data_IF_776632722021
#
_entry.id   IF_776632722021
#
_cell.length_a   1.000
_cell.length_b   1.000
_cell.length_c   1.000
_cell.angle_alpha   90.00
_cell.angle_beta   90.00
_cell.angle_gamma   90.00
#
_symmetry.space_group_name_H-M   'P 1'
#
loop_
_entity.id
_entity.type
_entity.pdbx_description
1 polymer ?
#
# COMPACT_ATOMS: atom_id res chain seq x y z
N UNK A 1 -60.78 30.08 -61.81
CA UNK A 1 -59.68 29.75 -62.25
C UNK A 1 -58.63 29.20 -60.38
N UNK A 2 -59.53 30.20 -59.62
CA UNK A 2 -59.04 30.01 -58.19
C UNK A 2 -59.28 28.60 -57.49
N UNK A 3 -60.14 27.52 -57.83
CA UNK A 3 -60.14 26.30 -57.34
C UNK A 3 -59.65 25.08 -58.46
N UNK A 4 -59.21 25.08 -59.44
CA UNK A 4 -58.01 24.54 -60.55
C UNK A 4 -56.90 24.28 -59.79
N UNK A 5 -56.68 25.70 -58.75
CA UNK A 5 -55.11 25.86 -58.75
C UNK A 5 -55.14 24.98 -57.17
N UNK A 6 -56.15 25.22 -56.36
CA UNK A 6 -56.51 24.62 -55.16
C UNK A 6 -56.46 22.40 -55.28
N UNK A 7 -57.47 22.49 -55.93
CA UNK A 7 -57.32 20.92 -56.44
C UNK A 7 -56.23 20.37 -56.81
N UNK A 8 -55.34 21.20 -57.39
CA UNK A 8 -53.67 20.46 -57.98
C UNK A 8 -52.95 21.15 -57.12
N UNK A 9 -52.67 21.69 -56.18
CA UNK A 9 -52.32 21.81 -54.60
C UNK A 9 -52.82 20.76 -53.49
N UNK A 10 -53.76 20.29 -53.53
CA UNK A 10 -54.59 19.23 -52.61
C UNK A 10 -53.76 18.25 -53.34
N UNK A 11 -54.20 17.71 -54.43
CA UNK A 11 -53.58 16.62 -55.14
C UNK A 11 -51.70 16.11 -54.71
N UNK A 12 -51.55 17.31 -54.71
CA UNK A 12 -49.64 17.58 -54.58
C UNK A 12 -49.34 16.98 -53.06
N UNK A 13 -50.60 17.77 -52.33
CA UNK A 13 -50.78 17.12 -51.27
C UNK A 13 -50.54 16.09 -50.26
N UNK A 14 -51.73 15.76 -51.31
CA UNK A 14 -51.80 14.36 -50.87
C UNK A 14 -51.33 13.13 -51.52
N UNK A 15 -50.51 13.29 -52.33
CA UNK A 15 -49.60 12.55 -53.35
C UNK A 15 -48.38 12.19 -52.33
N UNK A 16 -47.67 13.73 -51.78
CA UNK A 16 -46.84 13.87 -50.47
C UNK A 16 -46.62 13.56 -49.32
N UNK A 17 -48.23 13.15 -48.48
CA UNK A 17 -48.81 12.49 -47.97
C UNK A 17 -48.58 10.92 -47.88
N UNK A 18 -49.07 10.44 -48.93
CA UNK A 18 -48.83 9.33 -49.50
C UNK A 18 -47.74 8.42 -49.88
N UNK A 19 -46.93 9.39 -50.00
CA UNK A 19 -45.35 8.72 -49.95
C UNK A 19 -44.86 8.53 -48.64
N UNK A 20 -45.60 9.55 -47.46
CA UNK A 20 -45.22 9.43 -46.24
C UNK A 20 -45.92 8.48 -45.43
N UNK A 21 -45.79 7.39 -45.62
CA UNK A 21 -46.83 6.26 -44.83
C UNK A 21 -46.13 6.21 -43.77
N UNK A 22 -47.42 6.81 -42.48
CA UNK A 22 -47.58 7.08 -41.30
C UNK A 22 -46.77 5.80 -40.46
N UNK A 23 -47.51 4.62 -40.79
CA UNK A 23 -46.85 3.10 -40.97
C UNK A 23 -45.56 3.28 -40.75
N UNK A 24 -44.74 3.70 -41.29
CA UNK A 24 -43.60 3.57 -41.63
C UNK A 24 -42.89 4.50 -40.31
N UNK A 25 -43.34 5.27 -40.45
CA UNK A 25 -42.48 6.26 -39.00
C UNK A 25 -42.83 5.56 -37.58
N UNK A 26 -44.04 4.87 -37.60
CA UNK A 26 -44.58 4.18 -36.18
C UNK A 26 -43.63 3.07 -36.05
N UNK A 27 -43.66 2.57 -37.51
CA UNK A 27 -42.34 0.47 -37.21
C UNK A 27 -41.27 1.50 -36.82
N UNK A 28 -40.60 2.24 -37.37
CA UNK A 28 -38.72 3.28 -37.04
C UNK A 28 -38.96 3.68 -36.03
N UNK A 29 -40.54 4.50 -35.10
CA UNK A 29 -39.96 4.44 -33.68
C UNK A 29 -40.15 3.48 -32.52
N UNK A 30 -40.99 2.07 -33.38
CA UNK A 30 -40.75 0.67 -32.39
C UNK A 30 -39.37 0.10 -32.36
N UNK A 31 -39.29 -0.04 -33.79
CA UNK A 31 -37.70 -0.52 -33.77
C UNK A 31 -36.42 -0.17 -33.00
N UNK A 32 -36.19 1.67 -32.98
CA UNK A 32 -35.64 2.02 -31.97
C UNK A 32 -35.87 2.06 -30.25
N UNK A 33 -37.45 1.44 -30.03
CA UNK A 33 -37.32 1.41 -28.54
C UNK A 33 -37.36 -0.04 -27.96
N UNK A 34 -36.93 -1.37 -29.15
CA UNK A 34 -36.22 -2.26 -29.17
C UNK A 34 -34.92 -2.21 -28.87
N UNK A 35 -34.21 -1.54 -29.72
CA UNK A 35 -32.81 -0.64 -29.88
C UNK A 35 -32.23 -0.35 -28.30
N UNK A 36 -33.34 0.64 -27.55
CA UNK A 36 -33.26 1.32 -26.10
C UNK A 36 -33.27 0.11 -25.18
N UNK A 37 -34.37 -0.81 -25.60
CA UNK A 37 -34.30 -2.06 -24.28
C UNK A 37 -33.25 -2.97 -24.36
N UNK A 38 -32.48 -2.89 -25.46
CA UNK A 38 -31.81 -4.08 -25.45
C UNK A 38 -30.36 -3.33 -24.54
N UNK A 39 -29.62 -2.06 -25.35
CA UNK A 39 -29.40 -1.30 -24.54
C UNK A 39 -29.43 -1.06 -23.01
N UNK A 40 -30.25 -0.97 -22.40
CA UNK A 40 -30.58 -0.73 -21.09
C UNK A 40 -30.32 -2.38 -20.39
N UNK A 41 -30.84 -3.29 -20.96
CA UNK A 41 -30.63 -4.61 -20.58
C UNK A 41 -28.75 -4.77 -20.68
N UNK A 42 -28.31 -4.90 -21.30
CA UNK A 42 -26.98 -4.37 -21.36
C UNK A 42 -26.16 -4.01 -20.41
N UNK A 43 -26.50 -2.42 -20.33
CA UNK A 43 -26.27 -1.61 -18.91
C UNK A 43 -26.31 -1.92 -17.70
N UNK A 44 -27.54 -2.71 -17.72
CA UNK A 44 -27.90 -3.18 -16.22
C UNK A 44 -27.22 -4.52 -16.20
N UNK A 45 -26.57 -5.50 -17.31
CA UNK A 45 -25.43 -6.24 -17.11
C UNK A 45 -24.18 -6.15 -16.66
N UNK A 46 -23.75 -4.93 -17.07
CA UNK A 46 -22.38 -4.18 -17.24
C UNK A 46 -22.53 -3.57 -15.68
N UNK A 47 -23.68 -3.03 -15.09
CA UNK A 47 -23.78 -2.08 -13.56
C UNK A 47 -23.09 -3.86 -12.87
N UNK A 48 -23.77 -4.59 -12.93
CA UNK A 48 -24.05 -5.35 -12.08
C UNK A 48 -22.46 -6.46 -11.80
N UNK A 49 -21.77 -6.45 -13.59
CA UNK A 49 -20.80 -6.78 -13.33
C UNK A 49 -19.64 -6.32 -12.35
N UNK A 50 -19.54 -4.64 -13.01
CA UNK A 50 -19.12 -3.42 -11.94
C UNK A 50 -19.60 -3.51 -10.70
N UNK A 51 -19.88 -4.25 -10.10
CA UNK A 51 -20.27 -4.25 -8.47
C UNK A 51 -19.87 -5.26 -7.93
N UNK A 52 -19.86 -6.49 -8.25
CA UNK A 52 -19.07 -7.63 -8.47
C UNK A 52 -17.79 -7.51 -8.41
N UNK A 53 -17.38 -6.72 -9.29
CA UNK A 53 -15.48 -5.75 -9.11
C UNK A 53 -15.44 -5.21 -7.80
N UNK A 54 -16.10 -4.16 -7.99
CA UNK A 54 -16.30 -3.31 -6.68
C UNK A 54 -16.01 -4.49 -5.32
N UNK A 55 -16.88 -5.02 -5.02
CA UNK A 55 -16.96 -6.52 -4.01
C UNK A 55 -15.95 -6.47 -3.99
N UNK A 56 -15.44 -7.42 -4.66
CA UNK A 56 -13.63 -8.20 -4.72
C UNK A 56 -12.90 -7.61 -4.40
N UNK A 57 -12.80 -5.83 -5.20
CA UNK A 57 -11.65 -5.34 -4.57
C UNK A 57 -11.91 -4.74 -3.06
N UNK A 58 -12.97 -4.33 -2.44
CA UNK A 58 -13.20 -4.25 -1.16
C UNK A 58 -12.81 -5.30 -0.13
N UNK A 59 -13.02 -6.66 -0.63
CA UNK A 59 -12.50 -8.08 0.28
C UNK A 59 -11.26 -8.19 -0.10
N UNK A 60 -10.35 -8.11 -1.09
CA UNK A 60 -8.86 -8.17 -1.11
C UNK A 60 -8.06 -6.87 -0.09
N UNK A 61 -9.10 -5.56 0.06
CA UNK A 61 -8.80 -4.41 0.51
C UNK A 61 -8.57 -4.81 2.45
N UNK A 62 -9.63 -5.52 2.78
CA UNK A 62 -10.26 -5.78 4.15
C UNK A 62 -8.72 -6.61 4.53
N UNK A 63 -9.05 -8.39 3.31
CA UNK A 63 -7.78 -8.90 3.44
C UNK A 63 -6.31 -8.59 3.75
N UNK A 64 -5.89 -7.19 2.89
CA UNK A 64 -4.68 -6.90 3.13
C UNK A 64 -4.57 -6.20 4.40
N UNK A 65 -5.48 -5.48 4.61
CA UNK A 65 -5.78 -4.46 6.38
C UNK A 65 -4.97 -5.48 7.39
N UNK A 66 -5.92 -6.72 7.58
CA UNK A 66 -5.33 -7.89 8.43
C UNK A 66 -3.88 -8.14 8.48
N UNK A 67 -3.03 -8.13 7.15
CA UNK A 67 -1.52 -8.47 7.05
C UNK A 67 -1.11 -7.22 7.48
N UNK A 68 -1.56 -5.87 7.39
CA UNK A 68 -0.28 -4.38 7.73
C UNK A 68 -0.71 -4.54 9.44
N UNK A 69 -1.84 -4.90 10.24
CA UNK A 69 -2.39 -4.90 11.25
C UNK A 69 -0.89 -5.90 12.63
N UNK A 70 -0.41 -6.68 11.32
CA UNK A 70 -0.19 -7.84 12.29
C UNK A 70 1.41 -7.90 11.54
N UNK A 71 1.96 -6.86 10.65
CA UNK A 71 3.15 -6.15 10.62
C UNK A 71 3.42 -5.04 11.64
N UNK A 72 2.67 -4.03 11.85
CA UNK A 72 2.11 -3.04 12.84
C UNK A 72 2.69 -3.71 13.82
N UNK A 73 1.83 -4.63 14.52
CA UNK A 73 2.40 -5.07 16.13
C UNK A 73 3.62 -5.68 16.01
N UNK A 74 3.93 -6.73 14.87
CA UNK A 74 5.37 -6.94 14.79
C UNK A 74 6.71 -5.78 14.68
N UNK A 75 6.08 -4.49 13.90
CA UNK A 75 7.12 -3.04 14.40
C UNK A 75 7.21 -3.02 15.76
N UNK A 76 6.02 -2.75 16.29
CA UNK A 76 6.25 -2.80 17.84
C UNK A 76 6.46 -3.24 18.88
N UNK A 77 6.69 -4.86 18.61
CA UNK A 77 7.67 -6.06 19.37
C UNK A 77 8.98 -5.47 18.95
N UNK A 78 9.57 -5.22 17.50
CA UNK A 78 10.87 -5.11 17.85
C UNK A 78 11.06 -4.00 18.32
N UNK A 79 10.40 -2.80 18.41
CA UNK A 79 10.22 -1.52 19.26
C UNK A 79 10.82 -1.78 20.93
N UNK A 80 9.92 -2.86 21.10
CA UNK A 80 10.26 -3.23 22.49
C UNK A 80 11.71 -4.42 22.99
N UNK A 81 11.50 -5.23 21.78
CA UNK A 81 12.69 -5.78 21.62
C UNK A 81 14.04 -5.50 21.68
N UNK A 82 14.23 -4.30 21.05
CA UNK A 82 15.68 -3.61 21.50
C UNK A 82 15.52 -2.69 22.30
N UNK A 83 14.54 -2.71 22.94
CA UNK A 83 14.36 -1.78 24.85
C UNK A 83 14.58 -2.73 25.52
N UNK A 84 14.89 -4.26 25.46
CA UNK A 84 15.96 -4.99 26.69
C UNK A 84 16.59 -5.23 26.08
N UNK A 85 17.23 -4.98 24.71
CA UNK A 85 18.62 -5.17 23.94
C UNK A 85 19.49 -4.31 24.84
N UNK A 86 19.27 -2.98 24.95
CA UNK A 86 20.12 -1.98 25.14
C UNK A 86 20.88 -2.27 26.67
N UNK A 87 20.41 -3.20 27.58
CA UNK A 87 21.24 -3.34 28.55
C UNK A 87 22.51 -3.84 28.74
N UNK A 88 22.96 -4.75 27.51
CA UNK A 88 23.89 -5.10 27.23
C UNK A 88 25.40 -3.91 27.31
N UNK A 89 26.04 -3.58 28.02
CA UNK A 89 26.77 -2.90 28.74
C UNK A 89 28.22 -2.94 27.52
N UNK A 90 28.23 -2.29 26.45
CA UNK A 90 29.13 -2.41 25.54
C UNK A 90 30.86 -2.12 26.20
N UNK A 91 30.77 -3.35 26.86
CA UNK A 91 32.81 -2.95 27.80
C UNK A 91 33.30 -3.38 26.07
N UNK A 92 34.76 -3.35 26.85
CA UNK A 92 35.76 -3.42 26.05
C UNK A 92 35.82 -2.68 24.20
N UNK A 93 37.08 -2.43 23.56
CA UNK A 93 37.48 -1.94 22.29
C UNK A 93 36.17 -2.92 21.07
N UNK A 94 35.73 -3.82 21.22
CA UNK A 94 35.11 -4.72 20.66
C UNK A 94 33.68 -4.11 20.47
N UNK A 95 33.11 -3.77 21.85
CA UNK A 95 31.97 -3.24 22.14
C UNK A 95 30.88 -4.83 22.12
N UNK A 96 31.88 -5.63 22.24
CA UNK A 96 30.77 -6.70 22.27
C UNK A 96 30.29 -6.84 23.66
N UNK A 97 29.09 -7.75 23.91
CA UNK A 97 28.56 -7.85 25.28
C UNK A 97 28.61 -9.13 25.96
N UNK A 98 29.72 -9.79 25.67
CA UNK A 98 30.14 -11.25 26.08
C UNK A 98 30.75 -10.25 27.44
N UNK A 99 30.56 -11.12 28.57
CA UNK A 99 30.63 -10.93 30.10
C UNK A 99 32.17 -11.89 31.03
N UNK A 100 32.81 -12.42 29.88
CA UNK A 100 33.59 -13.86 30.25
C UNK A 100 35.30 -12.87 29.77
N UNK A 101 35.63 -13.31 30.87
CA UNK A 101 37.84 -12.79 31.21
C UNK A 101 38.24 -11.37 30.95
N UNK A 102 36.81 -10.29 31.54
CA UNK A 102 37.38 -9.28 31.64
C UNK A 102 38.64 -9.00 32.69
N UNK A 103 38.68 -7.83 32.59
CA UNK A 103 39.62 -6.64 33.71
C UNK A 103 39.26 -5.56 33.44
N UNK A 104 39.32 -4.82 34.55
CA UNK A 104 39.25 -3.54 35.07
C UNK A 104 40.17 -2.33 34.35
N UNK A 105 40.77 -1.38 34.16
CA UNK A 105 41.58 -0.16 34.10
C UNK A 105 41.62 0.79 35.60
N UNK A 106 42.65 0.50 35.68
CA UNK A 106 42.82 1.15 37.16
C UNK A 106 42.81 2.44 37.05
N UNK A 107 43.00 3.44 36.01
CA UNK A 107 42.63 4.48 35.99
C UNK A 107 41.59 5.32 36.23
N UNK A 108 42.10 6.76 37.36
CA UNK A 108 40.70 6.75 37.53
C UNK A 108 39.75 7.93 37.00
N UNK A 109 39.71 8.33 35.45
CA UNK A 109 39.35 8.61 34.51
C UNK A 109 39.08 7.63 33.20
N UNK A 110 39.20 6.19 33.44
CA UNK A 110 38.57 5.62 32.09
C UNK A 110 37.30 5.22 31.73
N UNK A 111 37.39 5.98 30.21
CA UNK A 111 35.91 6.06 29.57
C UNK A 111 35.23 4.61 29.23
N UNK A 112 36.39 3.74 29.49
CA UNK A 112 35.47 2.23 28.43
C UNK A 112 35.55 1.20 30.03
N UNK A 113 36.39 1.76 31.15
CA UNK A 113 36.45 0.88 32.44
C UNK A 113 37.43 -0.86 32.29
N UNK A 114 36.59 -1.18 31.06
CA UNK A 114 36.22 -3.26 31.14
C UNK A 114 36.46 -3.57 29.70
N UNK A 115 37.56 -4.73 29.92
CA UNK A 115 38.49 -5.27 28.79
C UNK A 115 38.52 -6.26 28.69
N UNK A 116 38.09 -7.15 27.67
CA UNK A 116 37.98 -8.64 27.21
C UNK A 116 40.40 -8.96 27.40
N UNK A 117 40.54 -9.83 27.84
CA UNK A 117 42.04 -9.97 27.96
C UNK A 117 42.19 -10.26 26.79
N UNK A 118 41.80 -11.11 25.68
CA UNK A 118 41.97 -11.47 24.61
C UNK A 118 42.19 -10.56 23.69
N UNK A 119 40.98 -9.27 23.90
CA UNK A 119 41.46 -8.06 22.77
C UNK A 119 42.51 -7.05 23.16
N UNK A 120 43.18 -6.92 24.78
CA UNK A 120 44.42 -7.21 24.92
C UNK A 120 45.61 -7.10 24.94
N UNK A 121 45.36 -8.64 24.42
CA UNK A 121 46.12 -9.49 24.20
C UNK A 121 46.97 -10.01 25.75
N UNK A 122 46.07 -10.46 26.28
CA UNK A 122 46.75 -10.94 28.20
C UNK A 122 46.25 -12.35 28.22
N UNK A 123 46.67 -13.46 28.55
CA UNK A 123 46.46 -14.59 28.40
C UNK A 123 45.94 -14.54 29.82
N UNK A 124 46.33 -14.28 31.32
CA UNK A 124 45.80 -14.23 32.62
C UNK A 124 45.66 -12.60 32.89
N UNK A 125 45.05 -12.23 33.90
CA UNK A 125 45.06 -10.96 35.12
C UNK A 125 46.12 -11.40 35.74
N UNK A 126 46.64 -10.07 35.66
CA UNK A 126 47.97 -9.45 35.81
C UNK A 126 48.10 -8.92 37.62
N UNK A 127 49.00 -9.47 38.24
CA UNK A 127 48.69 -9.76 39.53
C UNK A 127 48.54 -8.34 40.14
N UNK A 128 49.41 -7.49 39.48
CA UNK A 128 49.90 -5.59 39.78
C UNK A 128 48.35 -4.51 38.47
N UNK A 129 48.55 -3.41 39.29
CA UNK A 129 47.80 -2.26 38.82
C UNK A 129 47.72 -2.51 36.83
N UNK A 130 46.93 -2.64 36.08
CA UNK A 130 46.57 -2.62 34.56
C UNK A 130 45.74 -1.18 33.98
N UNK A 131 46.72 -0.52 33.49
CA UNK A 131 46.00 0.46 32.54
C UNK A 131 45.62 0.48 31.02
N UNK A 132 45.01 0.64 30.72
CA UNK A 132 44.63 0.66 29.41
C UNK A 132 45.75 1.42 28.45
N UNK A 133 45.88 1.19 27.33
CA UNK A 133 46.62 2.42 26.23
C UNK A 133 45.92 3.30 26.56
N UNK A 134 44.83 3.57 25.91
CA UNK A 134 44.08 4.92 26.01
C UNK A 134 44.07 5.88 27.24
N UNK A 135 44.73 5.16 28.55
CA UNK A 135 44.80 6.12 29.61
C UNK A 135 46.20 6.42 29.78
N UNK A 136 47.16 5.46 29.30
CA UNK A 136 48.57 5.50 29.32
C UNK A 136 49.17 6.70 28.16
N UNK A 137 48.38 6.90 27.46
CA UNK A 137 48.62 7.92 26.32
C UNK A 137 47.98 9.25 27.13
N UNK A 138 47.43 9.37 28.07
CA UNK A 138 46.52 10.76 28.74
C UNK A 138 46.96 11.22 29.74
N UNK A 139 48.97 11.06 30.03
CA UNK A 139 49.62 11.48 30.68
C UNK A 139 50.03 12.97 30.80
#
# INVERSE_FOLDING_TARGET
MLYKKSFKSLSLINSSLKSLELKDLSTKKYKQIEELIDLEATLKFCINNLKTLENNFNEEIEEMKDTLAIFALKAQANTIIDSFALDEKKYCLCRSGKEENLIACDASECSIEWYHLDCIGLAEIPEDEWICDQCKFKK
#
